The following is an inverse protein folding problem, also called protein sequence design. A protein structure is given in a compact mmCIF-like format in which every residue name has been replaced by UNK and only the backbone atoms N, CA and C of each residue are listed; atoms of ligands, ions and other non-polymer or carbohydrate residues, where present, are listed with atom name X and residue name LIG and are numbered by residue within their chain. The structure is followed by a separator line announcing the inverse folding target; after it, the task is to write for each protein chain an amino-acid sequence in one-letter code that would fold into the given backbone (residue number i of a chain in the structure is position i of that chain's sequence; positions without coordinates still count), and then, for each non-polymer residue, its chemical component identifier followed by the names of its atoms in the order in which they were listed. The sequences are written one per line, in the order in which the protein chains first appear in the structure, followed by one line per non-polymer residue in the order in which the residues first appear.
data_IF_945893248748
#
_entry.id   IF_945893248748
#
_cell.length_a   1.000
_cell.length_b   1.000
_cell.length_c   1.000
_cell.angle_alpha   90.00
_cell.angle_beta   90.00
_cell.angle_gamma   90.00
#
_symmetry.space_group_name_H-M   'P 1'
#
loop_
_entity.id
_entity.type
_entity.pdbx_description
1 polymer ?
#
# COMPACT_ATOMS: atom_id res chain seq x y z
N UNK A 1 -7.23 0.25 -8.45
CA UNK A 1 -7.61 -0.93 -8.08
C UNK A 1 -6.22 -1.58 -8.56
N UNK A 2 -6.29 -2.10 -10.15
CA UNK A 2 -4.89 -2.73 -10.80
C UNK A 2 -3.62 -2.43 -10.31
N UNK A 3 -3.24 -1.10 -10.44
CA UNK A 3 -1.85 -0.47 -10.26
C UNK A 3 -1.62 -0.49 -8.45
N UNK A 4 -2.77 -0.30 -7.97
CA UNK A 4 -1.92 -0.75 -6.25
C UNK A 4 -1.57 -2.05 -6.21
N UNK A 5 -2.32 -2.65 -6.85
CA UNK A 5 -1.99 -4.75 -7.04
C UNK A 5 -0.60 -4.65 -7.42
N UNK A 6 -0.50 -3.94 -8.36
CA UNK A 6 1.11 -3.82 -9.13
C UNK A 6 1.75 -4.14 -8.39
N UNK A 7 2.22 -2.96 -7.69
CA UNK A 7 3.22 -2.42 -6.75
C UNK A 7 3.07 -3.67 -5.70
N UNK A 8 2.02 -4.21 -4.96
CA UNK A 8 1.75 -4.82 -3.87
C UNK A 8 2.63 -6.25 -4.66
N UNK A 9 2.42 -6.70 -5.77
CA UNK A 9 2.80 -8.14 -6.46
C UNK A 9 4.12 -7.86 -6.50
N UNK A 10 4.81 -6.64 -6.83
CA UNK A 10 6.29 -5.85 -7.17
C UNK A 10 7.34 -5.93 -6.36
N UNK A 11 6.55 -5.89 -4.99
CA UNK A 11 7.32 -6.08 -3.85
C UNK A 11 7.42 -7.39 -3.00
N UNK A 12 6.36 -8.07 -3.21
CA UNK A 12 5.87 -8.94 -2.76
C UNK A 12 4.94 -10.32 -3.84
N UNK A 13 5.87 -10.70 -4.91
CA UNK A 13 5.35 -12.05 -6.03
C UNK A 13 4.79 -12.94 -5.31
N UNK A 14 4.96 -13.29 -4.05
CA UNK A 14 5.08 -14.88 -3.24
C UNK A 14 3.48 -14.46 -3.12
N UNK A 15 2.75 -13.11 -2.86
CA UNK A 15 1.36 -12.81 -2.58
C UNK A 15 0.42 -12.69 -3.70
N UNK A 16 -0.79 -13.25 -3.65
CA UNK A 16 -1.45 -12.83 -4.73
C UNK A 16 -2.44 -11.67 -4.43
N UNK A 17 -2.75 -11.34 -3.07
CA UNK A 17 -2.96 -9.84 -2.94
C UNK A 17 -4.48 -9.88 -2.99
N UNK A 18 -5.42 -11.01 -2.74
CA UNK A 18 -6.61 -11.01 -3.16
C UNK A 18 -7.46 -10.27 -2.26
N UNK A 19 -8.57 -9.81 -2.44
CA UNK A 19 -9.50 -8.72 -1.18
C UNK A 19 -10.42 -9.46 -0.44
N UNK A 20 -9.87 -8.95 1.16
CA UNK A 20 -10.51 -9.50 2.08
C UNK A 20 -9.55 -10.10 3.01
N UNK A 21 -8.06 -9.84 3.20
CA UNK A 21 -7.17 -9.81 4.28
C UNK A 21 -6.42 -8.64 4.69
N UNK A 22 -6.56 -8.97 5.71
CA UNK A 22 -5.19 -7.81 6.30
C UNK A 22 -3.93 -8.10 6.05
N UNK A 23 -3.03 -7.72 5.44
CA UNK A 23 -1.81 -7.86 4.79
C UNK A 23 -1.12 -7.83 5.87
N UNK A 24 -0.85 -7.18 7.17
CA UNK A 24 -0.37 -6.69 8.23
C UNK A 24 -0.35 -8.12 8.99
N UNK A 25 -1.47 -8.35 9.51
CA UNK A 25 -1.87 -9.41 10.28
C UNK A 25 -2.16 -10.40 10.05
N UNK A 26 -1.55 -10.92 8.21
CA UNK A 26 -1.54 -11.85 7.73
C UNK A 26 -0.15 -12.05 8.19
N UNK A 27 0.73 -11.51 8.46
CA UNK A 27 2.39 -11.30 7.73
C UNK A 27 2.68 -11.26 6.56
N UNK A 28 1.96 -10.92 5.54
CA UNK A 28 2.31 -10.57 4.07
C UNK A 28 3.64 -9.31 3.65
N UNK A 29 3.08 -8.43 4.50
CA UNK A 29 3.65 -6.66 4.49
C UNK A 29 4.02 -6.74 6.34
N UNK A 30 5.73 -6.63 6.20
CA UNK A 30 6.53 -6.01 7.14
C UNK A 30 6.63 -4.66 7.05
N UNK A 31 7.42 -3.94 8.21
CA UNK A 31 7.42 -2.92 8.37
C UNK A 31 8.64 -2.15 6.85
N UNK A 32 9.18 -2.62 6.77
CA UNK A 32 10.23 -2.64 5.58
C UNK A 32 9.69 -2.65 4.34
N UNK A 33 8.59 -3.60 4.00
CA UNK A 33 7.50 -3.64 3.20
C UNK A 33 6.67 -2.34 3.03
N UNK A 34 6.53 -1.99 3.80
CA UNK A 34 5.54 -0.99 4.12
C UNK A 34 6.21 0.31 3.98
N UNK A 35 7.76 0.29 4.06
CA UNK A 35 8.17 1.86 3.57
C UNK A 35 8.60 1.59 2.07
N UNK A 36 8.46 0.42 1.51
CA UNK A 36 9.06 0.65 -0.43
C UNK A 36 7.52 0.63 -0.82
N UNK A 37 6.56 0.00 -0.01
CA UNK A 37 5.28 0.43 -0.86
C UNK A 37 5.16 2.02 -0.64
N UNK A 38 5.04 2.93 0.18
CA UNK A 38 4.88 4.38 0.61
C UNK A 38 5.95 4.70 -0.76
N UNK A 39 7.37 4.57 -1.11
CA UNK A 39 7.71 5.19 -1.78
C UNK A 39 7.44 4.61 -3.58
N UNK A 40 7.12 3.38 -3.70
CA UNK A 40 6.32 3.07 -4.74
C UNK A 40 5.29 4.00 -4.98
N UNK A 41 4.33 4.07 -4.19
CA UNK A 41 2.81 4.91 -4.29
C UNK A 41 3.29 6.07 -4.58
N UNK A 42 4.35 6.87 -3.79
CA UNK A 42 4.54 8.25 -4.16
C UNK A 42 5.04 8.67 -5.38
N UNK A 43 5.75 8.21 -5.96
CA UNK A 43 6.42 7.69 -7.16
C UNK A 43 5.35 7.50 -8.34
N UNK A 44 4.73 6.26 -8.45
CA UNK A 44 3.66 5.98 -9.23
C UNK A 44 2.43 6.92 -9.24
N UNK A 45 1.81 7.81 -8.04
CA UNK A 45 0.93 8.54 -7.90
C UNK A 45 1.28 9.99 -8.07
N UNK A 46 2.68 10.06 -7.86
CA UNK A 46 3.30 11.55 -8.00
C UNK A 46 2.24 12.54 -6.83
N UNK A 47 2.53 11.79 -5.72
CA UNK A 47 2.04 12.35 -4.26
C UNK A 47 3.02 12.05 -3.36
N UNK A 48 2.69 12.81 -2.16
CA UNK A 48 3.61 12.70 -0.46
C UNK A 48 2.88 12.10 0.58
N UNK A 49 3.31 11.15 1.15
CA UNK A 49 2.37 10.64 1.66
C UNK A 49 3.01 10.86 3.74
N UNK A 50 2.25 11.55 4.69
CA UNK A 50 2.73 12.34 5.94
C UNK A 50 3.40 11.01 5.83
N UNK A 51 4.80 11.18 6.74
CA UNK A 51 5.38 10.04 7.84
C UNK A 51 4.21 9.69 9.14
N UNK A 52 3.03 10.43 9.46
CA UNK A 52 2.71 10.21 10.30
C UNK A 52 0.89 9.38 10.23
N UNK A 53 0.83 9.59 8.89
CA UNK A 53 -0.11 8.87 7.93
C UNK A 53 0.36 6.97 7.71
N UNK A 54 2.17 7.00 7.77
CA UNK A 54 2.59 5.11 7.92
C UNK A 54 2.41 4.70 9.20
N UNK A 55 1.16 4.19 8.81
CA UNK A 55 0.50 3.49 10.30
C UNK A 55 0.02 2.18 9.50
N UNK A 56 0.04 1.27 10.34
CA UNK A 56 -0.29 -0.50 9.54
C UNK A 56 -1.46 -0.66 8.96
N UNK A 57 -2.43 -0.04 9.72
CA UNK A 57 -4.04 0.42 9.51
C UNK A 57 -3.70 1.21 8.07
N UNK A 58 -3.21 1.68 7.46
CA UNK A 58 -3.33 2.85 6.48
C UNK A 58 -2.68 1.48 4.97
N UNK A 59 -2.16 0.57 4.96
CA UNK A 59 -1.38 -0.38 4.60
C UNK A 59 -2.35 -2.38 4.72
N UNK A 60 -3.20 -2.04 5.45
CA UNK A 60 -3.54 -3.56 5.42
C UNK A 60 -4.32 -3.77 4.34
N UNK A 61 -4.75 -3.29 3.65
CA UNK A 61 -5.97 -3.60 2.72
C UNK A 61 -5.99 -2.76 1.15
N UNK A 62 -6.03 -3.46 0.52
CA UNK A 62 -6.25 -2.87 -0.67
C UNK A 62 -7.15 -1.40 -0.63
N UNK A 63 -8.10 -1.79 0.03
CA UNK A 63 -9.34 -0.16 0.12
C UNK A 63 -8.16 0.81 1.39
N UNK A 64 -7.55 0.10 2.34
CA UNK A 64 -6.76 1.28 2.99
C UNK A 64 -5.62 1.91 2.44
N UNK A 65 -4.95 1.32 1.70
CA UNK A 65 -3.85 2.05 0.25
C UNK A 65 -4.82 3.26 -0.25
N UNK A 66 -5.82 2.48 -0.55
CA UNK A 66 -6.35 3.12 -1.63
C UNK A 66 -6.96 4.51 -0.82
N UNK A 67 -7.57 4.67 0.23
CA UNK A 67 -8.37 5.84 0.66
C UNK A 67 -6.73 6.81 0.97
N UNK A 68 -5.56 6.33 1.66
CA UNK A 68 -4.35 7.05 1.90
C UNK A 68 -3.82 7.55 0.43
N UNK A 69 -3.93 7.11 -0.39
CA UNK A 69 -3.27 7.92 -1.97
C UNK A 69 -4.69 9.07 -2.29
N UNK A 70 -6.07 8.81 -2.16
CA UNK A 70 -6.91 9.74 -1.81
C UNK A 70 -6.56 10.49 -1.04
N UNK A 71 -6.25 10.61 0.47
CA UNK A 71 -5.67 11.53 1.59
C UNK A 71 -4.49 12.18 1.41
N UNK A 72 -4.00 11.71 0.51
CA UNK A 72 -2.55 12.31 0.48
C UNK A 72 -2.70 13.23 -1.41
N UNK A 73 -3.86 13.17 -1.20
CA UNK A 73 -4.24 13.97 -2.94
C UNK A 73 -4.09 13.52 -4.46
N UNK A 74 -3.68 12.05 -3.85
CA UNK A 74 -3.23 11.17 -5.37
C UNK A 74 -4.65 10.94 -6.07
N UNK A 75 -4.91 10.21 -6.91
CA UNK A 75 -6.16 10.10 -8.22
C UNK A 75 -5.77 8.58 -8.51
N UNK A 76 -6.98 7.42 -8.60
CA UNK A 76 -6.71 6.35 -8.52
C UNK A 76 -7.89 5.78 -9.76
#
# INVERSE_FOLDING_TARGET
MERIREILVDIRPEYDFFEDVNFIEAGMLDSFDVINLVTDIEEKFGIQIDGSDILPENFCSIDSIKNLIILSGGKI
#
